data_IF_013191464591
#
_entry.id   IF_013191464591
#
_cell.length_a   1.000
_cell.length_b   1.000
_cell.length_c   1.000
_cell.angle_alpha   90.00
_cell.angle_beta   90.00
_cell.angle_gamma   90.00
#
_symmetry.space_group_name_H-M   'P 1'
#
loop_
_entity.id
_entity.type
_entity.pdbx_description
1 polymer ?
#
# COMPACT_ATOMS: atom_id res chain seq x y z
N UNK A 1 2.29 -12.71 -22.18
CA UNK A 1 2.78 -12.37 -21.21
C UNK A 1 2.18 -12.87 -19.80
N UNK A 2 2.83 -13.60 -18.82
CA UNK A 2 2.37 -13.87 -17.84
C UNK A 2 1.12 -13.33 -17.18
N UNK A 3 0.42 -13.57 -16.75
CA UNK A 3 -0.72 -13.02 -15.79
C UNK A 3 -0.31 -12.58 -14.08
N UNK A 4 0.13 -11.15 -13.89
CA UNK A 4 0.47 -11.36 -12.47
C UNK A 4 -0.89 -11.22 -11.68
N UNK A 5 -1.07 -12.52 -10.50
CA UNK A 5 -2.57 -12.61 -9.99
C UNK A 5 -1.62 -13.02 -8.38
N UNK A 6 -2.73 -11.82 -7.39
CA UNK A 6 -2.24 -11.81 -6.18
C UNK A 6 -3.78 -11.96 -5.35
N UNK A 7 -3.83 -12.25 -4.21
CA UNK A 7 -5.09 -12.76 -3.49
C UNK A 7 -5.60 -11.34 -3.19
N UNK A 8 -5.15 -10.42 -3.22
CA UNK A 8 -5.68 -8.75 -2.61
C UNK A 8 -5.98 -8.82 -1.38
N UNK A 9 -5.46 -9.21 -0.67
CA UNK A 9 -5.84 -9.54 0.93
C UNK A 9 -5.65 -7.51 1.70
N UNK A 10 -6.44 -7.73 2.27
CA UNK A 10 -7.22 -6.38 2.82
C UNK A 10 -6.69 -6.17 4.57
N UNK A 11 -6.34 -5.03 4.65
CA UNK A 11 -5.58 -4.86 6.15
C UNK A 11 -6.98 -5.30 7.16
N UNK A 12 -5.57 -5.90 8.14
CA UNK A 12 -6.32 -6.62 9.09
C UNK A 12 -6.52 -5.77 10.14
N UNK A 13 -7.45 -6.13 11.53
CA UNK A 13 -7.06 -5.50 12.73
C UNK A 13 -6.09 -5.37 13.17
N UNK A 14 -5.64 -6.67 12.97
CA UNK A 14 -4.11 -6.93 14.09
C UNK A 14 -3.24 -6.34 13.42
N UNK A 15 -2.84 -6.55 12.51
CA UNK A 15 -2.06 -5.59 11.35
C UNK A 15 -1.96 -4.40 11.89
N UNK A 16 -3.43 -3.37 11.49
CA UNK A 16 -3.17 -2.16 12.15
C UNK A 16 -2.97 -1.46 13.71
N UNK A 17 -3.68 -3.02 14.56
CA UNK A 17 -3.18 -2.43 15.74
C UNK A 17 -1.48 -2.65 16.19
N UNK A 18 -0.82 -3.72 15.33
CA UNK A 18 0.75 -3.70 15.57
C UNK A 18 1.30 -2.86 14.70
N UNK A 19 0.76 -2.12 14.03
CA UNK A 19 1.34 -0.84 13.20
C UNK A 19 1.30 0.42 14.18
N UNK A 20 0.26 0.51 14.79
CA UNK A 20 -0.37 1.76 15.52
C UNK A 20 0.74 1.76 17.14
N UNK A 21 1.11 0.46 17.77
CA UNK A 21 1.76 0.08 18.41
C UNK A 21 3.00 0.47 17.98
N UNK A 22 3.79 -0.17 16.80
CA UNK A 22 5.47 0.19 16.44
C UNK A 22 5.37 1.73 16.27
N UNK A 23 4.41 1.99 15.61
CA UNK A 23 4.60 3.59 15.53
C UNK A 23 4.70 4.50 16.41
N UNK A 24 3.78 4.47 17.96
CA UNK A 24 4.19 5.02 19.40
C UNK A 24 2.34 6.08 18.98
N UNK A 25 1.95 5.79 18.05
CA UNK A 25 0.96 6.86 17.86
C UNK A 25 -0.79 6.44 17.98
N UNK A 26 -1.66 7.04 18.52
CA UNK A 26 -2.55 6.64 18.90
C UNK A 26 -3.55 6.27 17.31
N UNK A 27 -4.73 5.40 17.69
CA UNK A 27 -5.30 5.16 16.20
C UNK A 27 -5.79 6.38 15.79
N UNK A 28 -6.91 7.43 16.39
CA UNK A 28 -7.37 8.20 15.42
C UNK A 28 -6.42 8.96 14.71
N UNK A 29 -4.97 9.18 15.80
CA UNK A 29 -3.97 10.00 14.38
C UNK A 29 -3.88 9.16 12.96
N UNK A 30 -3.83 7.59 13.22
CA UNK A 30 -3.68 6.61 12.31
C UNK A 30 -4.81 6.68 11.37
N UNK A 31 -5.74 6.74 11.74
CA UNK A 31 -6.83 6.84 11.15
C UNK A 31 -6.74 8.11 10.04
N UNK A 32 -6.62 9.29 10.77
CA UNK A 32 -6.42 10.61 10.05
C UNK A 32 -5.92 10.45 9.10
N UNK A 33 -4.64 9.93 9.02
CA UNK A 33 -3.71 9.70 8.12
C UNK A 33 -4.03 8.90 7.35
N UNK A 34 -4.64 7.86 7.26
CA UNK A 34 -4.75 6.70 6.15
C UNK A 34 -6.12 7.64 5.72
N UNK A 35 -7.14 8.24 5.81
CA UNK A 35 -8.10 9.32 5.24
C UNK A 35 -7.45 10.20 4.67
N UNK A 36 -6.91 10.94 4.54
CA UNK A 36 -5.80 11.66 3.70
C UNK A 36 -4.61 11.48 2.59
N UNK A 37 -4.03 10.59 3.54
CA UNK A 37 -2.73 9.63 2.18
C UNK A 37 -3.08 8.65 1.56
N UNK A 38 -4.27 7.86 2.13
CA UNK A 38 -4.47 6.38 1.92
C UNK A 38 -5.82 6.83 0.57
N UNK A 39 -5.76 6.74 -0.59
CA UNK A 39 -6.27 7.01 -1.51
C UNK A 39 -7.68 5.64 -1.87
N UNK A 40 -7.16 4.55 -1.42
CA UNK A 40 -8.22 3.36 -1.72
C UNK A 40 -7.80 2.37 -0.84
N UNK A 41 -8.13 1.08 -1.44
CA UNK A 41 -7.56 -0.36 -0.27
C UNK A 41 -6.55 -0.82 -0.95
N UNK A 42 -5.90 0.35 -1.92
CA UNK A 42 -4.86 -0.77 -2.35
C UNK A 42 -4.38 -1.36 -3.84
N UNK A 43 -5.49 -2.05 -4.39
CA UNK A 43 -6.19 -3.19 -5.01
C UNK A 43 -7.06 -2.03 -6.16
N UNK A 44 -6.73 -2.50 -7.33
CA UNK A 44 -7.85 -2.64 -8.77
C UNK A 44 -8.87 -3.57 -8.54
N UNK A 45 -9.69 -2.91 -8.96
CA UNK A 45 -11.23 -4.19 -9.25
C UNK A 45 -10.54 -5.53 -9.81
N UNK A 46 -9.64 -5.69 -10.56
CA UNK A 46 -9.38 -6.74 -10.96
C UNK A 46 -7.84 -7.38 -10.12
N UNK A 47 -7.95 -7.04 -9.01
CA UNK A 47 -7.25 -7.25 -7.93
C UNK A 47 -5.64 -7.24 -8.33
N UNK A 48 -4.92 -6.51 -8.79
CA UNK A 48 -3.94 -6.11 -9.41
C UNK A 48 -3.72 -5.00 -8.05
N UNK A 49 -2.48 -4.49 -7.48
CA UNK A 49 -1.74 -3.35 -6.88
C UNK A 49 -2.08 -2.46 -7.33
N UNK A 50 -2.67 -1.26 -7.02
CA UNK A 50 -2.38 0.22 -7.52
C UNK A 50 -0.84 0.85 -7.29
N UNK A 51 -0.50 0.86 -8.26
CA UNK A 51 1.32 0.79 -8.52
C UNK A 51 1.63 2.12 -9.35
N UNK A 52 2.17 3.28 -9.39
CA UNK A 52 3.10 4.08 -10.10
C UNK A 52 4.32 3.33 -10.59
N UNK A 53 4.65 3.68 -12.27
CA UNK A 53 5.57 3.61 -12.41
C UNK A 53 6.78 4.57 -12.53
N UNK A 54 7.63 4.91 -12.28
CA UNK A 54 8.43 6.02 -11.86
C UNK A 54 9.90 5.71 -12.88
N UNK A 55 9.66 6.01 -14.12
CA UNK A 55 10.74 5.60 -15.16
C UNK A 55 11.80 6.24 -14.64
N UNK A 56 11.94 7.60 -14.15
CA UNK A 56 13.35 8.04 -13.55
C UNK A 56 14.21 6.91 -13.04
N UNK A 57 13.00 6.62 -11.43
CA UNK A 57 13.55 5.40 -10.91
C UNK A 57 14.28 4.38 -11.12
N UNK A 58 13.62 3.66 -12.28
CA UNK A 58 13.56 2.47 -13.37
C UNK A 58 14.90 2.58 -13.90
N UNK A 59 15.38 3.32 -14.43
CA UNK A 59 16.59 4.07 -15.15
C UNK A 59 18.04 4.04 -14.46
N UNK A 60 17.51 5.03 -13.32
CA UNK A 60 18.91 4.85 -12.33
C UNK A 60 19.01 3.69 -11.50
N UNK A 61 18.24 2.45 -11.54
CA UNK A 61 18.35 1.22 -10.59
C UNK A 61 19.16 0.32 -11.46
N UNK A 62 18.44 0.29 -12.89
CA UNK A 62 18.30 -0.77 -13.87
C UNK A 62 19.83 -0.54 -14.92
N UNK A 63 19.91 0.81 -14.74
CA UNK A 63 20.56 1.58 -16.24
C UNK A 63 20.31 1.50 -17.95
N UNK A 64 18.76 1.53 -17.23
CA UNK A 64 17.75 0.90 -18.78
C UNK A 64 17.64 -0.66 -19.38
#
# INVERSE_FOLDING_TARGET
MARLTGTAEPLTREGFAAVVESLGVGVPEFVALLAVESKTCGFLPDRRPVILFERHWFHKLTAG
#
